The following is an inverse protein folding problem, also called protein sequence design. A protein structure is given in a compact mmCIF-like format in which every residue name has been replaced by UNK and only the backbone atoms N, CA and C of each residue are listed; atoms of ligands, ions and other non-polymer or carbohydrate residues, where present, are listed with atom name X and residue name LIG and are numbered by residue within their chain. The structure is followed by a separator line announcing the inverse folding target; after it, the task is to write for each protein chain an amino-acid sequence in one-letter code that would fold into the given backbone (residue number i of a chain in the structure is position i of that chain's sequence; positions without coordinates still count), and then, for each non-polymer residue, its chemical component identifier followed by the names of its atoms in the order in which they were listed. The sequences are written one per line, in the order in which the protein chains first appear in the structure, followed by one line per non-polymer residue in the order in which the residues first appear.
data_IF_255208719816
#
_entry.id   IF_255208719816
#
_cell.length_a   1.000
_cell.length_b   1.000
_cell.length_c   1.000
_cell.angle_alpha   90.00
_cell.angle_beta   90.00
_cell.angle_gamma   90.00
#
_symmetry.space_group_name_H-M   'P 1'
#
loop_
_entity.id
_entity.type
_entity.pdbx_description
1 polymer ?
#
# COMPACT_ATOMS: atom_id res chain seq x y z
N UNK A 1 -10.74 7.18 7.34
CA UNK A 1 -9.51 7.28 6.32
C UNK A 1 -9.15 8.98 6.33
N UNK A 2 -10.04 9.21 4.90
CA UNK A 2 -9.42 10.10 4.22
C UNK A 2 -10.30 11.54 4.89
N UNK A 3 -11.21 11.40 5.28
CA UNK A 3 -12.26 11.96 6.33
C UNK A 3 -10.43 13.22 7.34
N UNK A 4 -10.78 12.12 8.03
CA UNK A 4 -9.24 12.28 9.24
C UNK A 4 -8.41 12.93 8.74
N UNK A 5 -7.54 12.71 7.15
CA UNK A 5 -6.51 13.30 6.36
C UNK A 5 -6.54 14.48 5.64
N UNK A 6 -8.04 14.29 5.39
CA UNK A 6 -8.31 15.76 4.03
C UNK A 6 -8.72 16.93 5.20
N UNK A 7 -9.98 16.70 6.12
CA UNK A 7 -10.88 17.57 6.97
C UNK A 7 -9.65 18.64 7.46
N UNK A 8 -8.64 18.30 8.27
CA UNK A 8 -7.58 19.12 9.32
C UNK A 8 -6.91 19.94 7.60
N UNK A 9 -6.88 19.42 6.76
CA UNK A 9 -5.56 20.26 5.34
C UNK A 9 -6.31 21.11 5.25
N UNK A 10 -8.24 21.27 5.14
CA UNK A 10 -8.73 22.04 4.63
C UNK A 10 -9.48 23.55 5.54
N UNK A 11 -9.30 22.48 6.70
CA UNK A 11 -9.33 23.59 8.04
C UNK A 11 -8.10 24.71 7.78
N UNK A 12 -6.89 23.96 7.91
CA UNK A 12 -5.65 24.88 8.21
C UNK A 12 -5.67 25.61 6.97
N UNK A 13 -5.92 25.57 5.32
CA UNK A 13 -6.05 26.20 4.23
C UNK A 13 -7.04 27.90 5.13
N UNK A 14 -8.32 27.94 5.75
CA UNK A 14 -9.26 28.83 6.25
C UNK A 14 -8.64 29.69 8.04
N UNK A 15 -7.19 28.83 7.98
CA UNK A 15 -6.44 29.52 9.37
C UNK A 15 -5.73 30.41 8.86
N UNK A 16 -5.47 31.97 8.42
CA UNK A 16 -4.39 32.74 8.56
C UNK A 16 -3.27 32.74 9.11
N UNK A 17 -3.71 32.78 10.39
CA UNK A 17 -2.75 32.83 11.79
C UNK A 17 -1.90 31.24 11.93
N UNK A 18 -2.13 30.26 11.14
CA UNK A 18 -0.89 28.96 11.35
C UNK A 18 -0.04 29.55 10.25
N UNK A 19 1.18 29.59 10.68
CA UNK A 19 2.43 29.29 9.52
C UNK A 19 2.89 27.68 9.92
N UNK A 20 2.76 27.13 8.52
CA UNK A 20 2.91 25.76 8.24
C UNK A 20 3.90 25.74 7.05
N UNK A 21 5.12 24.84 7.38
CA UNK A 21 5.85 24.60 6.62
C UNK A 21 6.21 23.74 5.41
N UNK A 22 5.59 22.54 6.64
CA UNK A 22 5.38 21.38 5.87
C UNK A 22 3.73 20.42 5.84
N UNK A 23 4.26 20.02 4.48
CA UNK A 23 2.00 19.21 5.03
C UNK A 23 2.05 18.21 5.94
N UNK A 24 2.55 17.64 6.61
CA UNK A 24 2.64 16.69 7.67
C UNK A 24 2.39 17.14 8.53
N UNK A 25 2.65 18.36 9.11
CA UNK A 25 2.75 19.30 10.42
C UNK A 25 1.47 19.74 10.84
N UNK A 26 0.64 19.76 9.55
CA UNK A 26 -1.05 20.44 9.65
C UNK A 26 -1.76 20.07 10.56
N UNK A 27 -1.48 18.86 10.60
CA UNK A 27 -2.09 17.81 12.01
C UNK A 27 -2.18 18.29 13.24
N UNK A 28 -0.62 18.46 13.50
CA UNK A 28 -0.53 18.79 14.75
C UNK A 28 -0.49 20.70 14.92
N UNK A 29 -0.21 21.37 14.34
CA UNK A 29 -0.66 22.53 14.32
C UNK A 29 -2.11 23.11 14.64
N UNK A 30 -2.99 22.40 13.88
CA UNK A 30 -4.58 22.51 14.73
C UNK A 30 -4.97 21.61 15.57
N UNK A 31 -4.51 20.79 15.84
CA UNK A 31 -4.97 19.91 16.92
C UNK A 31 -4.36 21.15 18.51
N UNK A 32 -3.01 22.07 18.21
CA UNK A 32 -2.42 22.38 19.17
C UNK A 32 -3.47 23.84 19.14
N UNK A 33 -4.03 24.23 18.12
CA UNK A 33 -4.42 25.17 18.17
C UNK A 33 -6.05 25.16 18.57
N UNK A 34 -6.86 23.92 18.57
CA UNK A 34 -7.78 24.00 19.09
C UNK A 34 -8.78 23.13 20.17
N UNK A 35 -7.24 22.15 20.81
CA UNK A 35 -7.05 21.99 22.47
C UNK A 35 -6.62 22.71 23.26
N UNK A 36 -7.48 22.52 24.22
CA UNK A 36 -6.85 23.48 25.94
C UNK A 36 -5.53 22.71 26.18
N UNK A 37 -5.35 23.89 27.02
CA UNK A 37 -3.61 23.40 27.17
C UNK A 37 -3.45 21.90 28.01
N UNK A 38 -4.49 21.52 29.16
CA UNK A 38 -4.44 20.80 29.97
C UNK A 38 -4.31 19.23 28.93
N UNK A 39 -5.00 19.53 27.85
CA UNK A 39 -5.11 18.44 26.91
C UNK A 39 -4.29 17.94 25.47
N UNK A 40 -3.27 18.82 26.23
CA UNK A 40 -1.92 18.84 24.88
C UNK A 40 -1.46 17.34 25.27
N UNK A 41 -1.23 17.05 26.64
CA UNK A 41 -0.22 16.30 26.67
C UNK A 41 -0.51 15.25 26.83
N UNK A 42 -2.21 15.27 27.17
CA UNK A 42 -2.90 13.60 26.81
C UNK A 42 -2.75 13.22 25.40
N UNK A 43 -2.84 14.13 24.85
CA UNK A 43 -3.59 13.98 22.96
C UNK A 43 -1.61 13.40 22.92
N UNK A 44 -0.62 14.08 23.21
CA UNK A 44 0.97 13.28 22.76
C UNK A 44 0.88 12.41 23.62
N UNK A 45 0.74 11.81 24.51
CA UNK A 45 0.59 10.65 25.11
C UNK A 45 0.15 9.40 24.16
N UNK A 46 -1.06 9.69 24.01
CA UNK A 46 -1.85 8.92 22.98
C UNK A 46 -1.01 8.79 21.66
N UNK A 47 -1.02 9.55 20.59
CA UNK A 47 -0.27 9.73 19.38
C UNK A 47 0.89 9.13 20.03
N UNK A 48 2.24 9.38 20.69
CA UNK A 48 3.29 8.09 21.00
C UNK A 48 2.85 7.02 21.03
N UNK A 49 1.52 6.50 22.14
CA UNK A 49 1.45 5.04 22.20
C UNK A 49 0.62 4.32 20.69
N UNK A 50 0.00 5.24 20.09
CA UNK A 50 -0.55 4.43 19.06
C UNK A 50 0.72 4.89 17.80
N UNK A 51 1.33 5.12 17.71
CA UNK A 51 2.48 5.20 16.71
C UNK A 51 3.32 3.85 16.99
N UNK A 52 3.73 3.58 18.92
CA UNK A 52 4.41 3.01 19.11
C UNK A 52 3.67 1.44 19.40
N UNK A 53 2.84 1.54 19.39
CA UNK A 53 1.85 0.12 18.80
C UNK A 53 1.85 -0.57 17.40
N UNK A 54 1.58 0.80 16.49
CA UNK A 54 2.15 0.09 15.43
C UNK A 54 3.01 -0.28 14.50
N UNK A 55 4.36 0.86 14.67
CA UNK A 55 5.69 0.20 14.85
C UNK A 55 6.10 -1.15 15.26
N UNK A 56 5.61 -1.51 16.49
CA UNK A 56 5.69 -2.87 16.81
C UNK A 56 5.13 -3.77 15.92
N UNK A 57 4.01 -3.58 16.06
CA UNK A 57 2.74 -4.41 14.81
C UNK A 57 3.60 -4.93 13.53
N UNK A 58 3.90 -3.76 12.86
CA UNK A 58 4.64 -3.56 11.67
C UNK A 58 6.50 -4.21 12.01
N UNK A 59 7.00 -4.31 12.98
CA UNK A 59 8.65 -4.63 12.95
C UNK A 59 7.71 -6.31 13.41
N UNK A 60 7.10 -6.87 13.80
CA UNK A 60 6.35 -8.51 14.16
C UNK A 60 6.22 -8.81 13.11
N UNK A 61 5.69 -8.33 12.43
CA UNK A 61 4.87 -8.75 11.07
C UNK A 61 6.11 -8.88 9.82
N UNK A 62 7.09 -8.13 10.17
CA UNK A 62 8.28 -8.20 8.72
C UNK A 62 9.44 -9.37 9.54
N UNK A 63 9.14 -9.58 11.25
CA UNK A 63 10.00 -10.42 11.73
C UNK A 63 9.70 -12.01 11.28
N UNK A 64 8.11 -12.06 11.55
CA UNK A 64 7.59 -13.33 11.50
C UNK A 64 7.84 -13.47 9.96
N UNK A 65 7.82 -12.97 9.17
CA UNK A 65 7.16 -13.46 7.73
C UNK A 65 8.93 -13.48 7.56
N UNK A 66 9.97 -12.78 7.16
CA UNK A 66 11.14 -12.52 7.37
C UNK A 66 11.60 -14.06 7.73
N UNK A 67 11.54 -14.72 9.08
CA UNK A 67 11.92 -15.97 9.96
C UNK A 67 11.24 -17.51 9.11
N UNK A 68 9.67 -17.27 9.13
CA UNK A 68 9.30 -18.81 8.47
C UNK A 68 9.21 -18.29 6.67
N UNK A 69 9.05 -17.33 5.90
CA UNK A 69 9.02 -17.49 4.43
C UNK A 69 10.25 -17.38 3.84
N UNK A 70 11.04 -16.81 4.68
CA UNK A 70 12.76 -16.61 4.18
C UNK A 70 13.19 -17.37 4.90
N UNK A 71 13.42 -17.67 5.91
CA UNK A 71 14.96 -18.19 6.85
C UNK A 71 14.35 -19.76 6.81
N UNK A 72 13.42 -20.07 7.46
CA UNK A 72 12.91 -21.52 7.13
C UNK A 72 12.61 -21.86 5.86
N UNK A 73 11.84 -21.05 5.04
CA UNK A 73 11.53 -21.25 3.46
C UNK A 73 12.55 -21.63 3.13
N UNK A 74 13.95 -20.80 2.93
CA UNK A 74 14.76 -20.93 2.11
C UNK A 74 16.10 -21.48 2.20
N UNK A 75 16.95 -20.25 3.30
CA UNK A 75 17.83 -20.25 3.82
C UNK A 75 18.03 -22.00 4.79
N UNK A 76 17.55 -21.93 5.87
CA UNK A 76 17.36 -23.44 6.69
C UNK A 76 16.33 -24.09 7.01
N UNK A 77 15.66 -24.54 5.96
CA UNK A 77 14.33 -25.95 6.00
C UNK A 77 14.31 -26.40 7.05
N UNK A 78 15.03 -26.78 7.76
CA UNK A 78 15.41 -27.73 8.98
C UNK A 78 16.20 -26.74 10.68
N UNK A 79 15.52 -25.65 10.28
CA UNK A 79 15.61 -24.93 11.32
C UNK A 79 14.85 -25.17 12.49
N UNK A 80 15.21 -25.30 13.57
CA UNK A 80 14.34 -25.71 15.19
C UNK A 80 13.33 -24.12 15.09
N UNK A 81 11.82 -24.40 15.99
CA UNK A 81 11.56 -23.12 16.53
C UNK A 81 12.51 -22.13 17.60
N UNK A 82 12.69 -22.53 17.74
CA UNK A 82 13.95 -21.46 18.85
C UNK A 82 14.83 -20.75 17.62
N UNK A 83 15.30 -21.31 17.03
CA UNK A 83 16.16 -20.61 15.87
C UNK A 83 15.66 -19.78 14.96
N UNK A 84 14.62 -20.20 14.33
CA UNK A 84 13.41 -19.42 13.93
C UNK A 84 13.06 -18.24 14.56
N UNK A 85 12.84 -18.26 15.69
CA UNK A 85 12.25 -17.26 16.76
C UNK A 85 13.71 -15.94 17.07
N UNK A 86 14.27 -16.58 17.03
CA UNK A 86 16.14 -16.15 17.38
C UNK A 86 16.41 -15.33 15.96
N UNK A 87 16.24 -16.17 15.00
CA UNK A 87 16.59 -14.84 13.76
C UNK A 87 15.69 -14.08 13.62
N UNK A 88 14.19 -14.21 13.41
CA UNK A 88 13.27 -13.36 13.47
C UNK A 88 13.32 -12.19 14.11
N UNK A 89 14.05 -12.39 15.92
CA UNK A 89 14.45 -11.03 16.77
C UNK A 89 15.65 -10.66 16.17
N UNK A 90 17.04 -11.23 15.48
CA UNK A 90 17.64 -10.38 14.92
C UNK A 90 17.35 -9.32 13.90
N UNK A 91 16.39 -10.14 13.38
CA UNK A 91 15.98 -9.18 11.92
C UNK A 91 15.82 -8.02 12.12
N UNK A 92 14.09 -8.04 13.39
CA UNK A 92 13.81 -6.73 13.55
C UNK A 92 14.27 -5.92 14.74
N UNK A 93 15.66 -6.45 15.45
CA UNK A 93 16.19 -5.18 15.85
C UNK A 93 17.15 -4.58 14.48
N UNK A 94 17.58 -5.47 13.26
CA UNK A 94 18.32 -4.78 12.55
C UNK A 94 17.55 -3.68 12.02
N UNK A 95 16.11 -4.52 11.45
CA UNK A 95 15.13 -3.34 10.64
C UNK A 95 14.99 -2.06 11.83
N UNK A 96 14.80 -2.46 12.65
CA UNK A 96 14.36 -0.95 13.48
C UNK A 96 15.39 -0.10 13.62
N UNK A 97 16.91 -0.50 14.05
CA UNK A 97 18.05 0.34 13.52
C UNK A 97 18.23 0.67 11.91
N UNK A 98 17.96 0.31 11.06
CA UNK A 98 17.62 0.72 9.81
C UNK A 98 16.35 2.19 9.89
N UNK A 99 15.51 1.71 10.19
CA UNK A 99 14.46 2.32 10.36
C UNK A 99 14.59 3.77 11.27
N UNK A 100 15.86 3.76 11.95
CA UNK A 100 16.12 4.90 12.57
C UNK A 100 17.49 5.71 11.83
N UNK A 101 18.28 5.23 11.12
CA UNK A 101 18.76 5.48 10.26
C UNK A 101 17.97 6.51 9.19
N UNK A 102 16.98 5.69 8.53
CA UNK A 102 16.64 6.42 7.20
C UNK A 102 15.42 7.68 7.71
N UNK A 103 15.14 7.70 9.03
CA UNK A 103 13.62 8.37 9.24
C UNK A 103 14.24 10.08 9.37
N UNK A 104 15.67 10.49 9.83
CA UNK A 104 15.71 11.91 9.46
C UNK A 104 15.76 12.09 7.76
N UNK A 105 16.04 10.97 6.72
CA UNK A 105 16.08 11.30 5.24
C UNK A 105 14.49 11.66 5.36
N UNK A 106 13.67 10.90 5.50
CA UNK A 106 12.35 10.66 5.44
C UNK A 106 11.74 12.58 6.02
N UNK A 107 12.46 13.14 6.96
CA UNK A 107 12.08 14.34 7.75
C UNK A 107 11.95 15.40 6.93
N UNK A 108 12.92 15.20 5.99
CA UNK A 108 13.62 16.58 5.08
C UNK A 108 12.36 16.66 4.07
N UNK A 109 11.40 15.49 3.57
CA UNK A 109 10.38 15.51 2.73
C UNK A 109 9.29 16.82 3.06
N UNK A 110 8.66 17.37 1.56
CA UNK A 110 7.57 17.88 2.07
C UNK A 110 6.42 17.19 2.56
N UNK A 111 6.25 15.99 1.95
CA UNK A 111 5.19 14.75 2.22
C UNK A 111 5.76 13.72 2.51
N UNK A 112 5.85 13.13 3.46
CA UNK A 112 5.87 11.80 3.48
C UNK A 112 4.97 10.86 3.06
N UNK A 113 3.87 11.33 3.49
CA UNK A 113 2.91 10.47 3.10
C UNK A 113 2.60 10.63 1.31
N UNK A 114 3.66 11.56 0.55
CA UNK A 114 2.97 11.06 -0.83
C UNK A 114 4.66 10.46 -1.16
N UNK A 115 5.44 10.39 -0.83
CA UNK A 115 6.75 9.64 -0.73
C UNK A 115 6.37 7.73 -0.66
N UNK A 116 6.04 7.97 0.56
CA UNK A 116 5.43 6.42 0.84
C UNK A 116 3.89 6.03 0.23
N UNK A 117 3.25 6.87 -1.00
CA UNK A 117 2.12 5.90 -1.48
C UNK A 117 2.88 6.02 -2.94
N UNK A 118 4.29 6.85 -3.09
CA UNK A 118 4.98 6.39 -4.79
C UNK A 118 5.53 5.47 -4.70
N UNK A 119 5.88 5.27 -3.42
CA UNK A 119 6.63 3.99 -3.32
C UNK A 119 6.16 2.68 -3.35
N UNK A 120 4.69 3.00 -2.19
CA UNK A 120 3.69 1.35 -2.45
C UNK A 120 2.82 1.60 -4.08
N UNK A 121 2.79 2.17 -4.40
CA UNK A 121 2.98 2.07 -6.08
C UNK A 121 3.50 1.01 -6.79
N UNK A 122 5.35 1.24 -6.02
CA UNK A 122 5.91 0.31 -7.10
C UNK A 122 5.69 -1.14 -7.41
N UNK A 123 5.04 -1.56 -6.22
CA UNK A 123 4.76 -3.16 -5.93
C UNK A 123 3.19 -3.59 -5.83
N UNK A 124 2.37 -2.13 -5.55
CA UNK A 124 0.96 -2.87 -5.19
C UNK A 124 0.11 -2.92 -6.84
N UNK A 125 0.67 -1.91 -8.18
CA UNK A 125 0.21 -2.09 -8.78
C UNK A 125 0.86 -3.62 -9.56
N UNK A 126 1.33 -3.46 -10.07
CA UNK A 126 1.90 -4.87 -10.15
C UNK A 126 1.56 -6.55 -9.51
N UNK A 127 1.83 -6.13 -8.03
CA UNK A 127 1.10 -7.62 -7.30
C UNK A 127 -0.81 -7.48 -7.64
N UNK A 128 -1.58 -6.33 -8.19
CA UNK A 128 -2.78 -6.14 -8.37
C UNK A 128 -2.94 -7.15 -9.71
N UNK A 129 -2.40 -6.96 -10.96
CA UNK A 129 -1.95 -7.69 -12.02
C UNK A 129 -1.63 -9.25 -11.47
N UNK A 130 -0.96 -9.82 -10.80
CA UNK A 130 -0.70 -11.20 -10.05
C UNK A 130 -1.82 -11.95 -9.98
N UNK A 131 -3.08 -10.96 -9.34
CA UNK A 131 -3.55 -11.32 -8.20
C UNK A 131 -4.84 -12.01 -9.18
N UNK A 132 -5.07 -10.41 -10.08
CA UNK A 132 -6.45 -10.69 -11.16
C UNK A 132 -5.77 -11.87 -11.90
N UNK A 133 -4.96 -12.13 -12.72
CA UNK A 133 -4.42 -13.11 -13.24
C UNK A 133 -4.41 -14.42 -12.57
N UNK A 134 -4.04 -14.45 -11.67
CA UNK A 134 -3.80 -15.39 -10.34
C UNK A 134 -5.24 -16.55 -10.18
N UNK A 135 -6.52 -15.73 -9.82
CA UNK A 135 -7.65 -16.07 -10.34
C UNK A 135 -8.12 -16.22 -11.22
N UNK A 136 -7.51 -15.44 -12.39
CA UNK A 136 -8.32 -15.27 -13.53
C UNK A 136 -8.43 -16.39 -14.44
N UNK A 137 -7.01 -17.08 -14.31
CA UNK A 137 -6.35 -18.13 -15.33
C UNK A 137 -5.40 -19.19 -14.64
N UNK A 138 -5.64 -20.62 -14.78
CA UNK A 138 -4.93 -21.30 -14.12
C UNK A 138 -3.45 -21.51 -15.12
N UNK A 139 -3.33 -20.64 -16.30
CA UNK A 139 -2.27 -21.06 -17.45
C UNK A 139 -1.04 -20.28 -16.69
N UNK A 140 -0.89 -19.39 -16.44
CA UNK A 140 -0.11 -18.16 -16.06
C UNK A 140 1.26 -18.99 -15.27
N UNK A 141 2.31 -19.23 -15.59
CA UNK A 141 3.56 -19.70 -14.47
C UNK A 141 4.29 -19.06 -13.70
N UNK A 142 4.78 -19.13 -12.40
CA UNK A 142 5.30 -18.62 -11.36
C UNK A 142 6.25 -17.85 -12.06
N UNK A 143 7.00 -18.10 -12.82
CA UNK A 143 8.23 -17.29 -13.90
C UNK A 143 7.47 -15.96 -14.67
N UNK A 144 6.51 -15.83 -15.04
CA UNK A 144 5.36 -14.58 -15.82
C UNK A 144 5.39 -13.84 -14.96
N UNK A 145 4.68 -14.25 -13.15
CA UNK A 145 4.38 -13.66 -12.19
C UNK A 145 5.46 -12.86 -11.79
N UNK A 146 6.68 -13.49 -11.91
CA UNK A 146 8.12 -12.88 -11.64
C UNK A 146 8.60 -11.88 -12.48
N UNK A 147 8.65 -11.89 -13.55
CA UNK A 147 9.28 -11.44 -14.45
C UNK A 147 8.35 -10.15 -14.83
N UNK A 148 6.57 -10.52 -14.66
CA UNK A 148 5.62 -8.94 -15.10
C UNK A 148 5.94 -8.56 -14.01
N UNK A 149 5.97 -8.90 -12.52
CA UNK A 149 6.26 -7.62 -11.46
C UNK A 149 7.23 -6.83 -11.72
N UNK A 150 8.81 -7.50 -12.13
CA UNK A 150 10.03 -6.34 -12.18
C UNK A 150 9.71 -5.69 -13.60
N UNK A 151 8.81 -6.07 -14.41
CA UNK A 151 8.10 -5.10 -15.90
C UNK A 151 7.65 -3.90 -15.33
N UNK A 152 6.45 -4.52 -14.52
CA UNK A 152 5.55 -3.40 -13.69
C UNK A 152 6.13 -2.32 -12.73
N UNK A 153 6.98 -3.15 -12.12
CA UNK A 153 7.82 -2.14 -11.59
C UNK A 153 8.82 -0.69 -12.05
N UNK A 154 9.28 -0.88 -13.25
CA UNK A 154 10.22 -0.77 -13.96
C UNK A 154 9.49 0.22 -14.18
N UNK A 155 8.20 0.11 -15.39
CA UNK A 155 7.28 1.01 -16.18
C UNK A 155 6.62 2.21 -14.81
N UNK A 156 6.50 1.75 -13.85
CA UNK A 156 6.13 2.67 -13.03
C UNK A 156 7.26 3.44 -12.25
N UNK A 157 7.92 2.99 -12.16
CA UNK A 157 9.71 3.62 -11.53
C UNK A 157 9.62 4.61 -12.73
N UNK A 158 9.51 4.17 -13.81
CA UNK A 158 9.84 5.59 -15.14
C UNK A 158 8.93 6.09 -15.31
N UNK A 159 7.38 5.96 -15.40
CA UNK A 159 6.38 7.19 -15.06
C UNK A 159 6.63 8.27 -13.80
N UNK A 160 6.96 7.56 -12.72
CA UNK A 160 6.76 8.33 -11.48
C UNK A 160 8.18 9.15 -11.64
N UNK A 161 9.29 8.46 -12.15
CA UNK A 161 10.84 9.67 -11.50
C UNK A 161 10.67 10.18 -12.78
N UNK A 162 10.74 9.50 -14.38
CA UNK A 162 11.41 10.20 -15.21
C UNK A 162 9.85 10.84 -15.84
N UNK A 163 8.95 9.93 -16.32
CA UNK A 163 7.70 10.71 -16.62
C UNK A 163 7.97 10.92 -17.96
N UNK A 164 6.70 11.17 -19.28
CA UNK A 164 6.25 11.33 -20.34
C UNK A 164 6.41 12.84 -20.55
N UNK A 165 6.82 13.67 -21.48
CA UNK A 165 7.00 15.21 -21.46
C UNK A 165 5.91 15.71 -22.65
N UNK A 166 5.07 16.97 -23.06
CA UNK A 166 4.76 17.38 -23.79
C UNK A 166 3.29 16.75 -24.21
N UNK A 167 2.64 15.52 -23.16
CA UNK A 167 1.79 14.77 -24.04
C UNK A 167 0.34 15.78 -24.43
N UNK A 168 -0.11 14.82 -25.20
CA UNK A 168 -1.64 15.80 -25.99
C UNK A 168 -2.62 16.35 -24.75
N UNK A 169 -2.94 17.18 -24.45
CA UNK A 169 -3.70 17.97 -23.05
C UNK A 169 -4.78 17.30 -22.63
N UNK A 170 -5.58 16.09 -23.52
CA UNK A 170 -5.97 15.01 -22.75
C UNK A 170 -5.66 13.97 -21.71
N UNK A 171 -4.03 14.12 -22.07
CA UNK A 171 -3.57 12.68 -21.07
C UNK A 171 -2.22 13.49 -20.42
N UNK A 172 -2.74 14.79 -20.44
CA UNK A 172 -1.55 15.67 -19.61
C UNK A 172 -2.33 16.04 -18.16
N UNK A 173 -0.94 16.42 -17.42
CA UNK A 173 -1.54 17.03 -16.01
C UNK A 173 -1.18 18.78 -15.92
N UNK A 174 -1.20 19.16 -15.16
CA UNK A 174 -0.99 20.88 -15.20
C UNK A 174 -0.24 21.47 -15.84
N UNK A 175 1.20 20.46 -15.68
CA UNK A 175 2.60 20.71 -16.41
C UNK A 175 2.67 20.03 -17.92
N UNK A 176 1.57 19.90 -18.63
CA UNK A 176 1.83 19.19 -19.57
C UNK A 176 2.55 17.63 -19.97
N UNK A 177 3.20 17.31 -18.67
CA UNK A 177 3.30 16.07 -18.54
C UNK A 177 2.25 14.83 -18.72
N UNK A 178 2.52 13.79 -18.52
CA UNK A 178 1.70 12.40 -18.56
C UNK A 178 1.41 12.16 -17.16
N UNK A 179 -0.16 12.59 -16.83
CA UNK A 179 -0.78 12.64 -15.56
C UNK A 179 -0.42 11.60 -15.10
N UNK A 180 -0.81 10.49 -13.79
CA UNK A 180 -0.16 9.97 -12.96
C UNK A 180 -0.74 8.58 -13.33
N UNK A 181 -1.57 8.92 -13.16
CA UNK A 181 -3.22 7.76 -13.06
C UNK A 181 -2.41 7.10 -14.67
N UNK A 182 -2.77 7.55 -15.92
CA UNK A 182 -2.02 6.89 -17.32
C UNK A 182 -0.98 6.46 -16.91
N UNK A 183 0.26 6.63 -15.72
CA UNK A 183 1.21 6.02 -15.84
C UNK A 183 1.19 4.61 -15.13
N UNK A 184 0.09 4.86 -14.15
CA UNK A 184 -0.34 3.45 -12.84
C UNK A 184 -1.03 2.31 -13.89
N UNK A 185 -1.90 2.96 -14.92
CA UNK A 185 -2.44 2.05 -15.94
C UNK A 185 -2.04 1.64 -16.58
N UNK A 186 -0.40 2.07 -17.46
CA UNK A 186 0.03 1.70 -18.16
C UNK A 186 1.27 0.60 -17.86
N UNK A 187 1.76 1.32 -16.80
CA UNK A 187 2.40 -0.38 -15.94
C UNK A 187 1.52 -1.48 -15.50
N UNK A 188 0.49 -1.03 -15.42
CA UNK A 188 -0.67 -2.57 -14.68
C UNK A 188 -0.59 -3.31 -16.14
N UNK A 189 -1.03 -2.55 -17.30
CA UNK A 189 -1.35 -3.37 -18.21
C UNK A 189 0.09 -3.92 -18.90
N UNK A 190 1.09 -3.06 -19.13
CA UNK A 190 2.76 -4.01 -19.09
C UNK A 190 2.86 -5.02 -18.30
N UNK A 191 2.23 -5.12 -17.15
CA UNK A 191 2.46 -6.32 -16.53
C UNK A 191 1.59 -7.00 -16.74
N UNK A 192 0.49 -7.04 -16.90
CA UNK A 192 -0.38 -8.10 -17.39
C UNK A 192 -0.10 -8.46 -19.25
N UNK A 193 0.14 -7.63 -19.70
CA UNK A 193 0.54 -8.75 -21.30
C UNK A 193 1.75 -9.09 -20.95
N UNK A 194 2.67 -8.68 -20.23
CA UNK A 194 3.84 -9.65 -20.24
C UNK A 194 3.86 -10.81 -19.64
N UNK A 195 2.88 -10.84 -18.41
CA UNK A 195 2.42 -12.56 -17.87
C UNK A 195 1.61 -13.23 -18.50
N UNK A 196 0.58 -12.55 -19.20
CA UNK A 196 -0.41 -13.32 -20.73
C UNK A 196 0.44 -13.59 -21.45
N UNK A 197 1.80 -12.81 -22.28
CA UNK A 197 2.52 -13.52 -23.06
C UNK A 197 3.37 -14.29 -22.82
N UNK A 198 3.97 -14.09 -21.84
CA UNK A 198 4.54 -15.54 -21.51
C UNK A 198 3.64 -16.90 -20.95
N UNK A 199 2.76 -16.75 -20.13
CA UNK A 199 1.59 -17.63 -20.06
C UNK A 199 1.23 -18.38 -21.24
N UNK A 200 1.06 -17.95 -22.51
CA UNK A 200 1.02 -18.33 -24.23
C UNK A 200 1.72 -18.65 -24.35
N UNK A 201 3.32 -18.67 -24.45
CA UNK A 201 4.24 -19.23 -25.19
C UNK A 201 5.09 -20.31 -24.43
N UNK A 202 4.78 -20.20 -22.92
CA UNK A 202 5.18 -21.25 -21.63
C UNK A 202 4.36 -21.54 -20.78
N UNK A 203 2.93 -22.02 -21.19
CA UNK A 203 1.66 -22.06 -19.91
C UNK A 203 2.13 -23.26 -19.07
N UNK A 204 1.69 -23.36 -17.97
CA UNK A 204 2.10 -24.27 -16.94
C UNK A 204 1.65 -25.28 -17.54
N UNK A 205 2.16 -26.75 -17.03
CA UNK A 205 2.23 -27.70 -17.25
C UNK A 205 0.70 -28.49 -16.79
N UNK A 206 0.65 -29.56 -16.92
CA UNK A 206 -0.82 -30.20 -16.24
C UNK A 206 -0.47 -30.49 -14.48
N UNK A 207 0.80 -30.83 -14.45
CA UNK A 207 1.20 -30.92 -13.10
C UNK A 207 1.50 -29.80 -12.21
N UNK A 208 1.69 -28.91 -12.73
CA UNK A 208 1.71 -27.57 -12.09
C UNK A 208 0.66 -27.01 -11.39
N UNK A 209 -0.80 -27.12 -12.67
CA UNK A 209 -1.44 -26.82 -12.67
C UNK A 209 -2.71 -27.55 -11.30
N UNK A 210 -2.28 -29.18 -11.22
CA UNK A 210 -2.85 -29.57 -10.73
C UNK A 210 -2.64 -29.40 -8.96
N UNK A 211 -1.17 -29.41 -8.72
CA UNK A 211 -0.44 -28.52 -7.55
C UNK A 211 -1.01 -27.26 -7.26
N UNK A 212 -1.21 -26.50 -7.97
CA UNK A 212 -1.89 -25.03 -7.79
C UNK A 212 -3.34 -25.05 -7.64
N UNK A 213 -4.37 -26.16 -7.81
CA UNK A 213 -4.85 -26.10 -7.79
C UNK A 213 -5.93 -26.99 -6.45
N UNK A 214 -4.94 -27.76 -5.82
CA UNK A 214 -4.52 -28.17 -4.17
C UNK A 214 -5.40 -27.19 -3.45
N UNK A 215 -6.27 -27.33 -2.73
CA UNK A 215 -7.24 -26.48 -1.83
C UNK A 215 -6.70 -26.53 -0.59
N UNK A 216 -6.00 -26.59 0.03
CA UNK A 216 -5.77 -26.51 1.80
C UNK A 216 -7.58 -26.00 1.94
N UNK A 217 -7.79 -27.08 3.04
CA UNK A 217 -8.82 -26.67 3.65
C UNK A 217 -9.01 -25.51 4.68
N UNK A 218 -10.37 -24.66 4.35
CA UNK A 218 -10.07 -23.37 5.52
C UNK A 218 -9.88 -23.86 6.74
N UNK A 219 -9.09 -23.21 7.55
CA UNK A 219 -8.75 -23.36 8.85
C UNK A 219 -9.96 -22.74 9.65
N UNK A 220 -10.91 -22.19 9.44
CA UNK A 220 -11.83 -21.70 9.77
C UNK A 220 -12.84 -21.63 8.62
N UNK A 221 -14.54 -21.37 9.59
CA UNK A 221 -15.55 -21.06 8.59
C UNK A 221 -15.51 -20.14 7.87
N UNK A 222 -16.05 -20.59 6.31
CA UNK A 222 -15.62 -19.42 5.51
C UNK A 222 -17.47 -18.87 4.91
N UNK A 223 -18.94 -19.93 5.27
CA UNK A 223 -19.94 -19.03 5.25
C UNK A 223 -20.37 -17.79 5.36
N UNK A 224 -20.31 -16.88 4.27
CA UNK A 224 -20.80 -15.61 4.35
C UNK A 224 -22.18 -15.13 5.95
N UNK A 225 -21.42 -14.33 6.69
CA UNK A 225 -22.75 -14.10 7.43
C UNK A 225 -24.29 -13.25 6.72
N UNK A 226 -24.96 -13.71 7.65
CA UNK A 226 -26.80 -13.59 7.18
C UNK A 226 -27.03 -12.37 6.17
N UNK A 227 -26.31 -11.38 7.28
CA UNK A 227 -26.44 -10.18 6.67
C UNK A 227 -25.32 -9.54 5.99
N UNK A 228 -24.52 -10.26 5.47
CA UNK A 228 -23.54 -9.46 4.70
C UNK A 228 -23.90 -8.10 3.70
N UNK A 229 -25.07 -9.63 2.44
CA UNK A 229 -25.40 -8.84 1.66
C UNK A 229 -25.96 -7.34 2.11
N UNK A 230 -26.87 -7.40 3.03
CA UNK A 230 -27.68 -5.91 3.31
C UNK A 230 -26.68 -5.31 3.67
N UNK A 231 -25.30 -5.08 4.96
CA UNK A 231 -24.57 -4.85 5.00
C UNK A 231 -23.85 -3.85 3.85
N UNK A 232 -23.62 -5.26 2.75
CA UNK A 232 -23.05 -4.53 1.48
C UNK A 232 -23.75 -3.12 0.77
N UNK A 233 -24.89 -3.55 0.34
CA UNK A 233 -26.23 -2.53 0.32
C UNK A 233 -26.26 -1.62 0.58
N UNK A 234 -25.66 -1.19 2.39
CA UNK A 234 -26.64 -0.25 2.87
C UNK A 234 -24.93 0.84 2.81
N UNK A 235 -23.61 0.30 2.82
CA UNK A 235 -22.13 0.64 2.55
C UNK A 235 -22.57 1.49 1.47
N UNK A 236 -22.97 0.51 0.28
CA UNK A 236 -22.85 1.33 -1.56
C UNK A 236 -23.88 2.23 -1.47
N UNK A 237 -25.09 2.60 -0.73
CA UNK A 237 -25.98 3.42 -0.98
C UNK A 237 -25.46 4.57 0.29
N UNK A 238 -24.93 4.10 1.25
CA UNK A 238 -24.42 5.62 2.03
C UNK A 238 -23.20 5.76 1.25
N UNK A 239 -22.13 5.60 0.31
CA UNK A 239 -21.43 6.13 -0.24
C UNK A 239 -21.81 7.01 -1.39
N UNK A 240 -22.64 6.30 -2.50
CA UNK A 240 -23.31 6.88 -3.04
C UNK A 240 -24.20 8.40 -3.25
N UNK A 241 -24.74 8.15 -1.71
CA UNK A 241 -25.28 9.48 -1.29
C UNK A 241 -24.46 10.26 -0.61
N UNK A 242 -23.46 9.81 -0.39
CA UNK A 242 -22.39 10.74 0.31
C UNK A 242 -21.67 11.45 -0.99
N UNK A 243 -21.50 10.99 -2.44
CA UNK A 243 -20.77 11.83 -3.44
C UNK A 243 -21.68 12.42 -3.76
N UNK A 244 -23.14 12.01 -3.89
CA UNK A 244 -24.43 13.11 -4.49
C UNK A 244 -24.32 14.03 -4.00
N UNK A 245 -24.59 13.76 -2.41
CA UNK A 245 -24.71 14.89 -2.05
C UNK A 245 -23.55 15.75 -1.31
N UNK A 246 -22.34 15.67 -1.51
CA UNK A 246 -20.85 16.48 -2.18
C UNK A 246 -20.63 17.66 -3.45
N UNK A 247 -21.38 16.59 -4.13
CA UNK A 247 -21.65 16.92 -5.24
C UNK A 247 -22.83 18.08 -5.98
N UNK A 248 -23.99 17.96 -5.07
CA UNK A 248 -25.09 19.01 -4.95
C UNK A 248 -24.36 19.98 -3.94
N UNK A 249 -23.94 19.84 -2.77
CA UNK A 249 -23.46 21.01 -1.96
C UNK A 249 -22.36 21.83 -2.48
N UNK A 250 -21.41 21.44 -3.74
CA UNK A 250 -20.24 22.04 -4.37
C UNK A 250 -20.42 22.48 -5.63
N UNK A 251 -21.98 22.25 -6.08
CA UNK A 251 -22.16 23.09 -7.37
C UNK A 251 -23.37 23.94 -6.89
#
# INVERSE_FOLDING_TARGET
GPLMLCLPGIIALHMTDLTIDKQDQVYGAIVRHVLPDWSLGLFAAVLMGSILSSFNSALNSASTLFSLQFYHGYINKKASGEQIVKIGKYFGIGLAIASIIIAPILAQMQSIFEYLQKVNGLYSVPIIGIFILGIGTKHVPAIAAKIGMIVGMVFYAFFTFVNIKNVPAFFANGDGDLHWLHGYFISFIASVVVMLVIGYLKPKSVEEIVISDQRDPAPVDMTPWHQAKNASYAIMGTTIGIYLFLTWASG
#
